data_IF_768013708574
#
_entry.id   IF_768013708574
#
_cell.length_a   1.000
_cell.length_b   1.000
_cell.length_c   1.000
_cell.angle_alpha   90.00
_cell.angle_beta   90.00
_cell.angle_gamma   90.00
#
_symmetry.space_group_name_H-M   'P 1'
#
loop_
_entity.id
_entity.type
_entity.pdbx_description
1 polymer ?
#
# COMPACT_ATOMS: atom_id res chain seq x y z
N UNK A 1 17.56 4.97 1.54
CA UNK A 1 16.66 6.11 1.24
C UNK A 1 17.21 6.89 0.16
N UNK A 2 16.45 7.51 -0.84
CA UNK A 2 17.22 7.94 -2.19
C UNK A 2 16.01 9.34 -1.62
N UNK A 3 16.71 10.53 -1.69
CA UNK A 3 15.77 12.06 -1.25
C UNK A 3 15.30 12.38 -2.52
N UNK A 4 15.50 12.29 -3.93
CA UNK A 4 14.73 12.44 -5.05
C UNK A 4 13.22 11.37 -4.75
N UNK A 5 13.65 10.56 -4.44
CA UNK A 5 12.35 9.16 -4.56
C UNK A 5 11.74 9.42 -3.93
N UNK A 6 12.07 10.08 -2.48
CA UNK A 6 11.58 10.03 -0.94
C UNK A 6 10.78 11.61 -1.61
N UNK A 7 10.84 12.83 -1.88
CA UNK A 7 10.43 14.11 -2.45
C UNK A 7 8.79 13.44 -3.58
N UNK A 8 9.24 12.76 -4.48
CA UNK A 8 8.67 12.13 -5.44
C UNK A 8 7.57 11.48 -4.76
N UNK A 9 7.54 10.60 -3.73
CA UNK A 9 6.64 10.23 -2.92
C UNK A 9 5.67 10.82 -1.96
N UNK A 10 6.58 11.27 -1.58
CA UNK A 10 5.70 12.93 -0.33
C UNK A 10 4.61 13.34 -1.34
N UNK A 11 4.86 14.38 -2.37
CA UNK A 11 3.96 14.95 -3.74
C UNK A 11 3.40 13.87 -4.18
N UNK A 12 3.84 12.62 -4.50
CA UNK A 12 2.96 11.79 -4.84
C UNK A 12 2.04 11.34 -4.48
N UNK A 13 1.64 11.41 -2.89
CA UNK A 13 0.73 11.41 -1.79
C UNK A 13 -0.34 12.31 -1.45
N UNK A 14 -0.08 13.61 -1.56
CA UNK A 14 -0.71 14.80 -1.79
C UNK A 14 -1.69 14.27 -2.47
N UNK A 15 -1.78 14.13 -3.83
CA UNK A 15 -3.38 13.72 -4.48
C UNK A 15 -4.34 13.14 -3.81
N UNK A 16 -3.88 12.45 -2.84
CA UNK A 16 -4.82 11.46 -1.69
C UNK A 16 -4.67 11.88 -0.55
N UNK A 17 -4.59 13.01 -0.12
CA UNK A 17 -4.90 13.84 1.27
C UNK A 17 -6.97 13.52 1.70
N UNK A 18 -7.47 13.02 0.71
CA UNK A 18 -8.83 13.39 0.94
C UNK A 18 -8.92 11.84 1.61
N UNK A 19 -8.15 10.49 1.23
CA UNK A 19 -8.13 9.22 2.71
C UNK A 19 -7.70 9.54 3.43
N UNK A 20 -8.29 9.43 4.59
CA UNK A 20 -7.77 9.65 6.00
C UNK A 20 -6.62 8.31 5.97
N UNK A 21 -6.94 7.10 5.64
CA UNK A 21 -6.28 5.78 5.43
C UNK A 21 -4.93 5.56 4.79
N UNK A 22 -4.38 6.82 3.96
CA UNK A 22 -3.55 7.13 3.20
C UNK A 22 -2.48 7.71 4.03
N UNK A 23 -1.43 7.60 4.59
CA UNK A 23 -0.28 8.44 4.74
C UNK A 23 0.32 9.41 3.91
N UNK A 24 0.39 10.45 4.46
CA UNK A 24 1.33 11.67 3.39
C UNK A 24 2.55 11.70 3.62
N UNK A 25 3.07 10.91 4.13
CA UNK A 25 5.17 10.54 4.53
C UNK A 25 4.65 8.92 4.30
N UNK A 26 5.15 8.14 3.59
CA UNK A 26 5.26 7.18 3.52
C UNK A 26 6.25 6.12 4.46
N UNK A 27 7.52 7.14 5.16
CA UNK A 27 7.73 7.25 6.56
C UNK A 27 7.72 7.30 7.49
N UNK A 28 6.60 8.23 7.84
CA UNK A 28 5.91 8.50 9.16
C UNK A 28 4.52 7.85 9.29
N UNK A 29 4.01 7.05 9.24
CA UNK A 29 3.10 6.09 9.67
C UNK A 29 2.00 6.13 11.26
N UNK A 30 1.57 6.76 11.74
CA UNK A 30 1.28 6.78 12.82
C UNK A 30 0.42 5.77 13.37
N UNK A 31 1.08 5.77 14.39
CA UNK A 31 0.82 4.02 15.02
C UNK A 31 -0.88 3.45 15.20
N UNK A 32 -1.87 4.64 15.31
CA UNK A 32 -3.32 4.59 15.36
C UNK A 32 -3.69 4.30 13.83
N UNK A 33 -3.18 4.64 12.88
CA UNK A 33 -3.46 4.78 11.12
C UNK A 33 -3.04 2.68 11.31
N UNK A 34 -2.00 2.39 11.67
CA UNK A 34 -1.58 1.50 11.58
C UNK A 34 -1.91 0.12 12.06
N UNK A 35 -2.89 0.65 13.64
CA UNK A 35 -4.17 -0.11 14.12
C UNK A 35 -4.93 -0.42 13.08
N UNK A 36 -5.30 0.96 12.93
CA UNK A 36 -6.90 0.93 12.18
C UNK A 36 -6.45 -0.31 10.79
N UNK A 37 -5.66 0.08 10.06
CA UNK A 37 -5.31 -0.88 8.91
C UNK A 37 -5.03 -2.32 8.83
N UNK A 38 -4.37 -2.61 10.25
CA UNK A 38 -4.81 -3.76 11.24
C UNK A 38 -6.28 -4.34 11.36
N UNK A 39 -6.53 -3.91 11.60
CA UNK A 39 -8.09 -3.89 12.25
C UNK A 39 -8.70 -4.30 10.98
N UNK A 40 -8.98 -3.29 9.49
CA UNK A 40 -9.38 -3.64 8.36
C UNK A 40 -8.74 -5.07 7.86
N UNK A 41 -7.39 -5.72 7.98
CA UNK A 41 -6.90 -6.38 7.49
C UNK A 41 -7.46 -7.63 8.07
N UNK A 42 -7.79 -7.76 9.00
CA UNK A 42 -8.75 -8.76 10.23
C UNK A 42 -9.89 -9.17 10.03
N UNK A 43 -10.71 -7.89 9.81
CA UNK A 43 -12.59 -7.89 9.20
C UNK A 43 -13.24 -7.57 8.02
N UNK A 44 -12.24 -7.29 6.53
CA UNK A 44 -12.51 -7.43 6.26
C UNK A 44 -12.26 -8.01 5.37
N UNK A 45 -13.90 -9.17 4.82
CA UNK A 45 -13.59 -10.07 4.10
C UNK A 45 -14.11 -9.66 2.53
N UNK A 46 -13.32 -9.80 1.34
CA UNK A 46 -13.29 -9.46 0.24
C UNK A 46 -13.99 -10.59 -0.81
N UNK A 47 -14.85 -9.83 -1.28
CA UNK A 47 -15.77 -10.49 -2.32
C UNK A 47 -14.87 -11.36 -3.26
N UNK A 48 -15.64 -12.44 -3.97
CA UNK A 48 -14.43 -13.49 -5.17
C UNK A 48 -13.37 -11.66 -6.24
N UNK A 49 -14.96 -11.03 -6.54
CA UNK A 49 -14.63 -9.86 -7.53
C UNK A 49 -13.27 -8.90 -7.03
N UNK A 50 -13.77 -8.58 -5.76
CA UNK A 50 -12.55 -7.79 -4.93
C UNK A 50 -11.24 -8.45 -4.91
N UNK A 51 -11.67 -9.91 -4.25
CA UNK A 51 -10.13 -10.36 -4.71
C UNK A 51 -9.74 -10.24 -5.67
N UNK A 52 -9.90 -11.00 -6.57
CA UNK A 52 -9.52 -10.60 -8.16
C UNK A 52 -8.70 -9.21 -8.56
N UNK A 53 -9.39 -7.88 -8.07
CA UNK A 53 -9.00 -6.82 -8.06
C UNK A 53 -7.58 -6.70 -6.89
N UNK A 54 -7.65 -7.28 -6.10
CA UNK A 54 -6.12 -6.92 -4.76
C UNK A 54 -5.53 -8.32 -5.61
N UNK A 55 -5.82 -9.52 -6.08
CA UNK A 55 -4.51 -10.45 -6.66
C UNK A 55 -3.97 -9.62 -8.27
N UNK A 56 -4.96 -9.20 -8.69
CA UNK A 56 -4.18 -7.67 -10.00
C UNK A 56 -3.29 -7.16 -9.25
N UNK A 57 -3.53 -6.02 -8.55
CA UNK A 57 -2.77 -5.28 -7.86
C UNK A 57 -1.21 -5.79 -7.45
N UNK A 58 -2.01 -6.67 -6.90
CA UNK A 58 -0.25 -7.60 -6.06
C UNK A 58 0.87 -7.94 -7.20
N UNK A 59 0.60 -8.63 -8.60
CA UNK A 59 1.13 -8.65 -9.87
C UNK A 59 1.38 -7.31 -10.67
N UNK A 60 0.68 -6.10 -10.43
CA UNK A 60 1.24 -5.16 -10.86
C UNK A 60 2.34 -4.20 -10.35
N UNK A 61 2.11 -4.32 -8.72
CA UNK A 61 3.11 -3.89 -8.16
C UNK A 61 4.34 -4.40 -8.07
N UNK A 62 5.52 -3.41 -8.00
CA UNK A 62 7.10 -3.27 -8.11
C UNK A 62 7.48 -4.26 -7.39
N UNK A 63 6.96 -4.51 -6.01
CA UNK A 63 7.25 -6.02 -4.83
C UNK A 63 6.37 -6.82 -4.72
N UNK A 64 5.76 -6.64 -6.12
CA UNK A 64 4.69 -8.51 -5.88
C UNK A 64 3.77 -8.38 -4.69
N UNK A 65 3.30 -6.97 -4.14
CA UNK A 65 2.33 -6.86 -3.25
C UNK A 65 2.35 -5.47 -2.37
N UNK A 66 2.38 -5.31 -1.24
CA UNK A 66 1.95 -3.54 0.02
C UNK A 66 3.41 -3.61 0.06
N UNK A 67 4.79 -4.41 -0.02
CA UNK A 67 5.83 -4.08 0.58
C UNK A 67 6.50 -5.68 0.13
N UNK A 68 8.03 -5.08 -0.13
CA UNK A 68 9.29 -6.55 -0.32
C UNK A 68 9.11 -7.21 0.92
N UNK A 69 8.62 -7.30 1.58
CA UNK A 69 8.74 -8.57 2.53
C UNK A 69 7.60 -8.74 3.51
N UNK A 70 6.98 -10.03 3.95
CA UNK A 70 5.65 -9.92 5.13
C UNK A 70 5.95 -9.45 6.27
N UNK A 71 6.17 -8.08 6.52
CA UNK A 71 6.79 -7.09 7.53
C UNK A 71 5.04 -6.69 7.87
N UNK A 72 5.04 -5.77 8.82
CA UNK A 72 3.65 -5.00 9.86
C UNK A 72 3.17 -4.01 8.54
N UNK A 73 4.18 -3.79 8.06
CA UNK A 73 3.92 -2.81 6.06
C UNK A 73 2.98 -3.80 5.34
N UNK A 74 3.28 -4.96 5.20
CA UNK A 74 2.34 -5.99 4.40
C UNK A 74 0.88 -6.08 5.18
N UNK A 75 0.48 -6.18 6.26
CA UNK A 75 -0.13 -6.79 6.74
C UNK A 75 -1.17 -5.24 6.89
N UNK A 76 -0.14 -4.21 7.08
CA UNK A 76 -1.17 -3.02 7.00
C UNK A 76 -2.01 -2.72 6.23
N UNK A 77 -1.31 -2.60 4.88
CA UNK A 77 -1.57 -2.08 3.55
C UNK A 77 -1.97 -3.17 2.49
N UNK A 78 -1.94 -4.78 3.35
CA UNK A 78 -3.18 -5.26 2.79
C UNK A 78 -4.66 -4.67 3.15
N UNK A 79 -4.69 -4.42 4.26
CA UNK A 79 -5.73 -3.75 4.77
C UNK A 79 -6.41 -2.62 4.33
N UNK A 80 -5.67 -1.94 3.95
CA UNK A 80 -5.32 -0.25 3.32
C UNK A 80 -6.32 -1.09 1.83
N UNK A 81 -5.60 -1.88 1.60
CA UNK A 81 -6.02 -1.80 0.07
C UNK A 81 -7.38 -2.92 0.00
N UNK A 82 -7.72 -3.29 0.69
CA UNK A 82 -9.19 -4.33 1.34
C UNK A 82 -10.15 -2.81 1.56
N UNK A 83 -10.07 -2.10 2.50
CA UNK A 83 -10.38 -0.99 2.95
C UNK A 83 -11.25 0.17 1.20
N UNK A 84 -9.96 0.26 0.53
CA UNK A 84 -9.72 1.44 -1.06
C UNK A 84 -10.82 0.52 -1.47
N UNK A 85 -10.83 -0.63 -1.82
CA UNK A 85 -11.59 -1.78 -2.88
C UNK A 85 -13.03 -2.04 -2.57
N UNK A 86 -13.38 -1.86 -0.95
CA UNK A 86 -14.63 -2.16 -0.38
C UNK A 86 -15.49 -0.94 -0.22
N UNK A 87 -14.61 0.26 0.02
CA UNK A 87 -14.84 1.32 0.81
C UNK A 87 -15.27 2.99 -0.85
N UNK A 88 -14.44 2.46 -1.34
CA UNK A 88 -14.16 3.62 -2.17
C UNK A 88 -14.08 3.08 -3.70
N UNK A 89 -14.43 1.67 -4.33
CA UNK A 89 -14.42 0.75 -5.70
C UNK A 89 -12.88 0.93 -5.99
N UNK A 90 -12.08 1.02 -5.33
CA UNK A 90 -10.56 1.14 -6.33
C UNK A 90 -10.42 -0.03 -7.30
N UNK A 91 -9.42 0.34 -8.02
CA UNK A 91 -8.95 -0.76 -8.65
C UNK A 91 -7.68 -1.16 -8.68
N UNK A 92 -7.04 -2.29 -9.66
CA UNK A 92 -5.62 -3.28 -9.27
C UNK A 92 -4.92 -2.04 -9.70
N UNK A 93 -5.11 -0.98 -10.62
CA UNK A 93 -4.03 -0.09 -10.85
C UNK A 93 -4.05 0.74 -9.73
N UNK A 94 -5.21 1.42 -9.43
CA UNK A 94 -4.61 2.62 -8.36
C UNK A 94 -4.21 1.85 -7.18
N UNK A 95 -4.79 0.79 -6.62
CA UNK A 95 -3.89 0.12 -5.55
C UNK A 95 -2.29 -0.37 -5.72
N UNK A 96 -1.84 -0.82 -7.08
CA UNK A 96 -0.77 -1.08 -7.15
C UNK A 96 0.45 0.27 -7.12
N UNK A 97 -0.81 1.30 -8.11
CA UNK A 97 0.07 2.67 -8.03
C UNK A 97 0.27 3.49 -6.50
N UNK A 98 -0.56 2.95 -5.39
CA UNK A 98 -0.31 3.39 -4.17
C UNK A 98 0.81 2.93 -3.35
N UNK A 99 0.94 1.69 -3.87
CA UNK A 99 1.49 0.33 -3.01
C UNK A 99 3.31 1.43 -3.45
N UNK A 100 3.24 1.21 -4.90
CA UNK A 100 4.52 1.46 -5.67
C UNK A 100 4.59 2.77 -5.20
N UNK A 101 4.35 3.82 -4.16
CA UNK A 101 4.46 5.60 -4.01
C UNK A 101 4.68 5.41 -2.27
N UNK A 102 4.03 4.33 -1.83
CA UNK A 102 3.89 4.01 -0.20
C UNK A 102 5.40 3.10 -0.26
N UNK A 103 6.02 2.88 -0.99
CA UNK A 103 7.24 1.93 -0.64
C UNK A 103 8.16 2.57 -0.39
N UNK A 104 8.22 2.03 1.20
CA UNK A 104 9.24 1.87 2.33
C UNK A 104 10.36 1.44 2.69
N UNK A 105 10.57 0.19 1.50
CA UNK A 105 11.16 -0.52 1.50
C UNK A 105 12.90 -0.77 1.55
N UNK A 106 13.32 0.70 0.73
CA UNK A 106 14.45 0.81 1.07
C UNK A 106 15.53 1.13 0.27
N UNK A 107 15.11 1.44 -1.62
CA UNK A 107 16.24 1.57 -2.21
C UNK A 107 16.80 0.57 -3.19
N UNK A 108 17.60 1.08 -4.52
CA UNK A 108 17.98 -0.16 -5.37
C UNK A 108 19.37 -0.63 -4.85
N UNK A 109 19.01 -2.08 -4.49
CA UNK A 109 19.39 -2.80 -3.59
C UNK A 109 19.05 -4.39 -3.32
N UNK A 110 17.73 -4.88 -3.73
CA UNK A 110 17.06 -6.27 -3.82
C UNK A 110 17.35 -6.61 -5.03
N UNK A 111 18.14 -6.89 -5.14
CA UNK A 111 19.21 -7.79 -6.23
C UNK A 111 19.39 -8.98 -5.17
N UNK A 112 18.24 -10.11 -5.31
CA UNK A 112 18.70 -11.24 -4.42
C UNK A 112 16.78 -11.57 -4.58
N UNK A 113 16.38 -12.41 -4.70
CA UNK A 113 15.94 -13.70 -4.47
C UNK A 113 15.43 -14.55 -5.84
N UNK A 114 15.88 -15.13 -6.67
CA UNK A 114 15.69 -16.07 -7.73
C UNK A 114 16.86 -16.36 -8.49
#
# INVERSE_FOLDING_TARGET
MDLHRYQEQVEGLEKYSEYSVIPQDPYDIPVTLAKELFDFQENIVLTADQQTIYDEAMNMSQEGGPCCCKCWRWTAFEGQAKYLITQHNWTSEQIAQLWDIEDGCGGEGHEGHG
#
